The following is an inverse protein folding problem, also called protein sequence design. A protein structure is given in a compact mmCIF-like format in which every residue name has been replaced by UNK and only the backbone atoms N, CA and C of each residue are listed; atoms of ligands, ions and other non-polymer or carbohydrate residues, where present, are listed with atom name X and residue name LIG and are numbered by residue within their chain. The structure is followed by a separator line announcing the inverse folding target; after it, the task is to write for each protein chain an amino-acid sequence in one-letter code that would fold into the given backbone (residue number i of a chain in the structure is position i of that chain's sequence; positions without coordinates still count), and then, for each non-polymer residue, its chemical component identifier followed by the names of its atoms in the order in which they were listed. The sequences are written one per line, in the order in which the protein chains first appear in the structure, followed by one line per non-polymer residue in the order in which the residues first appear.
data_IF_126904474398
#
_entry.id   IF_126904474398
#
_cell.length_a   1.000
_cell.length_b   1.000
_cell.length_c   1.000
_cell.angle_alpha   90.00
_cell.angle_beta   90.00
_cell.angle_gamma   90.00
#
_symmetry.space_group_name_H-M   'P 1'
#
loop_
_entity.id
_entity.type
_entity.pdbx_description
1 polymer ?
#
# COMPACT_ATOMS: atom_id res chain seq x y z
N UNK A 1 7.55 -2.44 -7.80
CA UNK A 1 8.17 -3.74 -7.58
C UNK A 1 6.79 -4.67 -8.22
N UNK A 2 5.72 -3.96 -7.13
CA UNK A 2 4.32 -4.64 -6.87
C UNK A 2 3.62 -4.57 -8.48
N UNK A 3 3.70 -3.40 -8.85
CA UNK A 3 2.70 -3.04 -10.03
C UNK A 3 3.51 -3.89 -11.82
N UNK A 4 4.63 -4.27 -11.29
CA UNK A 4 5.31 -5.42 -12.44
C UNK A 4 5.52 -6.62 -12.29
N UNK A 5 4.48 -7.06 -10.74
CA UNK A 5 4.42 -8.30 -10.61
C UNK A 5 5.94 -9.21 -10.13
N UNK A 6 6.77 -8.37 -9.87
CA UNK A 6 8.14 -9.02 -9.56
C UNK A 6 8.21 -8.97 -7.80
N UNK A 7 7.38 -8.18 -6.98
CA UNK A 7 7.05 -8.90 -5.65
C UNK A 7 5.05 -9.05 -5.63
N UNK A 8 4.90 -9.99 -5.13
CA UNK A 8 3.42 -9.85 -4.68
C UNK A 8 2.71 -8.89 -3.46
N UNK A 9 3.48 -8.58 -3.22
CA UNK A 9 3.06 -7.62 -1.95
C UNK A 9 4.02 -6.66 -1.25
N UNK A 10 3.59 -5.54 -0.82
CA UNK A 10 4.53 -4.64 0.09
C UNK A 10 3.84 -3.75 1.14
N UNK A 11 4.81 -3.90 2.26
CA UNK A 11 4.28 -3.28 3.34
C UNK A 11 5.03 -2.50 4.08
N UNK A 12 4.40 -1.30 4.57
CA UNK A 12 5.26 -0.25 5.60
C UNK A 12 4.05 0.36 6.52
N UNK A 13 4.62 0.42 7.27
CA UNK A 13 3.85 1.06 8.68
C UNK A 13 3.62 3.10 8.33
N UNK A 14 5.01 3.33 8.16
CA UNK A 14 4.59 4.16 8.00
C UNK A 14 5.56 5.01 6.77
N UNK A 15 4.94 5.75 6.06
CA UNK A 15 5.45 5.90 4.53
C UNK A 15 5.03 7.82 4.59
N UNK A 16 5.74 9.10 4.14
CA UNK A 16 5.41 9.85 3.74
C UNK A 16 4.47 9.69 2.14
N UNK A 17 3.84 11.27 1.66
CA UNK A 17 3.04 11.26 0.40
C UNK A 17 4.26 11.30 -0.66
N UNK A 18 5.20 11.43 -0.59
CA UNK A 18 6.35 11.87 -1.73
C UNK A 18 6.96 10.33 -1.70
N UNK A 19 7.23 9.51 -0.80
CA UNK A 19 7.52 8.27 -1.40
C UNK A 19 6.60 7.39 -1.82
N UNK A 20 5.38 7.05 -1.73
CA UNK A 20 4.32 6.43 -1.85
C UNK A 20 3.34 6.92 -3.27
N UNK A 21 2.72 8.00 -3.07
CA UNK A 21 1.92 8.29 -3.79
C UNK A 21 1.87 7.84 -5.52
N UNK A 22 3.38 8.11 -5.56
CA UNK A 22 3.64 7.82 -7.34
C UNK A 22 3.43 6.51 -7.76
N UNK A 23 3.82 5.68 -7.01
CA UNK A 23 4.02 4.06 -6.56
C UNK A 23 3.11 3.48 -6.55
N UNK A 24 1.73 4.01 -6.01
CA UNK A 24 0.25 3.49 -5.53
C UNK A 24 -0.21 3.74 -6.71
N UNK A 25 -0.30 4.96 -7.54
CA UNK A 25 -1.02 4.74 -8.66
C UNK A 25 -0.61 4.03 -9.84
N UNK A 26 0.64 3.39 -9.83
CA UNK A 26 0.97 2.65 -10.59
C UNK A 26 0.29 1.21 -10.39
N UNK A 27 0.32 0.93 -8.88
CA UNK A 27 -0.02 -0.30 -8.65
C UNK A 27 -1.51 -0.26 -8.95
N UNK A 28 -2.33 0.61 -8.92
CA UNK A 28 -3.85 0.66 -9.11
C UNK A 28 -4.04 0.43 -10.71
N UNK A 29 -3.13 1.63 -11.66
CA UNK A 29 -3.21 1.25 -13.18
C UNK A 29 -2.56 -0.45 -13.53
N UNK A 30 -1.96 -1.23 -12.96
CA UNK A 30 -1.50 -2.16 -13.39
C UNK A 30 -2.47 -2.86 -12.62
N UNK A 31 -3.45 -2.92 -11.86
CA UNK A 31 -4.50 -4.29 -11.50
C UNK A 31 -4.51 -4.51 -10.41
N UNK A 32 -3.09 -3.95 -9.59
CA UNK A 32 -3.08 -4.05 -8.00
C UNK A 32 -4.22 -3.56 -7.18
N UNK A 33 -3.83 -3.97 -5.76
CA UNK A 33 -4.66 -2.99 -4.56
C UNK A 33 -3.89 -2.38 -3.83
N UNK A 34 -4.48 -1.40 -3.13
CA UNK A 34 -3.99 -0.67 -1.95
C UNK A 34 -4.96 0.03 -1.00
N UNK A 35 -4.48 0.09 0.32
CA UNK A 35 -5.35 0.75 1.02
C UNK A 35 -5.68 2.15 0.64
N UNK A 36 -6.97 2.22 1.04
CA UNK A 36 -6.99 3.66 0.63
C UNK A 36 -6.56 5.20 1.02
N UNK A 37 -6.39 5.71 0.10
CA UNK A 37 -5.13 6.94 0.66
C UNK A 37 -6.59 8.14 1.30
N UNK A 38 -6.69 8.74 2.15
CA UNK A 38 -7.53 9.96 2.38
C UNK A 38 -5.85 11.10 2.38
N UNK A 39 -6.42 12.13 1.12
CA UNK A 39 -5.66 12.93 0.71
C UNK A 39 -4.98 13.68 2.01
N UNK A 40 -5.86 14.55 2.76
CA UNK A 40 -5.73 15.43 3.47
C UNK A 40 -4.95 15.01 5.00
N UNK A 41 -5.28 13.85 5.32
CA UNK A 41 -4.18 13.14 6.47
C UNK A 41 -2.75 12.83 5.64
N UNK A 42 -3.07 11.93 4.68
CA UNK A 42 -1.62 11.30 4.29
C UNK A 42 -0.93 12.60 3.90
N UNK A 43 -0.74 13.85 3.52
CA UNK A 43 -0.41 14.78 3.19
C UNK A 43 0.32 15.63 4.15
N UNK A 44 -0.69 15.28 5.17
CA UNK A 44 -0.32 16.44 6.69
C UNK A 44 0.86 15.54 7.37
N UNK A 45 0.61 14.48 7.53
CA UNK A 45 0.88 13.10 8.17
C UNK A 45 1.20 11.92 8.10
N UNK A 46 1.65 11.64 6.88
CA UNK A 46 1.92 10.36 6.11
C UNK A 46 0.94 8.82 6.71
N UNK A 47 1.00 8.35 6.49
CA UNK A 47 0.32 6.84 6.78
C UNK A 47 0.94 5.21 6.77
N UNK A 48 0.60 4.28 6.79
CA UNK A 48 0.85 2.70 6.40
C UNK A 48 0.50 2.91 5.08
N UNK A 49 1.23 2.15 4.37
CA UNK A 49 1.06 1.31 3.17
C UNK A 49 1.01 0.00 2.87
N UNK A 50 -0.06 -0.71 2.18
CA UNK A 50 -0.19 -1.71 2.33
C UNK A 50 -0.98 -1.97 0.92
N UNK A 51 -0.37 -2.65 0.15
CA UNK A 51 -0.61 -3.14 -1.58
C UNK A 51 -0.01 -4.39 -1.78
N UNK A 52 -1.06 -5.00 -2.49
CA UNK A 52 -0.68 -6.24 -3.00
C UNK A 52 -1.40 -6.51 -4.11
N UNK A 53 -0.81 -7.86 -5.19
CA UNK A 53 -1.71 -8.12 -6.57
C UNK A 53 -3.29 -8.43 -5.54
N UNK A 54 -4.29 -8.80 -6.59
CA UNK A 54 -5.75 -9.27 -6.15
C UNK A 54 -6.04 -10.40 -5.19
N UNK A 55 -5.26 -11.55 -5.41
CA UNK A 55 -5.57 -12.91 -5.03
C UNK A 55 -5.07 -12.94 -3.66
N UNK A 56 -4.12 -11.29 -3.22
CA UNK A 56 -3.00 -12.12 -1.85
C UNK A 56 -3.29 -10.63 -1.19
N UNK A 57 -4.25 -9.53 -1.44
CA UNK A 57 -4.52 -8.25 -0.99
C UNK A 57 -4.79 -8.30 0.63
N UNK A 58 -5.77 -9.58 1.11
CA UNK A 58 -7.01 -9.63 2.13
C UNK A 58 -5.80 -10.74 2.96
N UNK A 59 -4.96 -11.31 2.58
CA UNK A 59 -4.23 -11.83 3.32
C UNK A 59 -2.72 -11.02 4.32
N UNK A 60 -2.11 -10.24 2.81
CA UNK A 60 -1.26 -9.34 3.48
C UNK A 60 -1.44 -8.14 3.99
N UNK A 61 -2.84 -7.26 4.18
CA UNK A 61 -3.36 -6.47 5.07
C UNK A 61 -3.98 -7.18 6.73
N UNK A 62 -4.51 -8.26 6.37
CA UNK A 62 -4.45 -9.57 8.02
C UNK A 62 -3.10 -9.46 8.65
N UNK A 63 -1.97 -9.59 7.75
CA UNK A 63 -0.52 -9.51 7.94
C UNK A 63 -0.09 -8.11 8.78
N UNK A 64 -0.31 -7.10 7.95
CA UNK A 64 0.29 -6.02 8.64
C UNK A 64 -0.83 -5.23 9.67
N UNK A 65 -2.07 -5.55 9.88
CA UNK A 65 -3.13 -5.42 11.09
C UNK A 65 -2.39 -6.17 12.29
N UNK A 66 -2.24 -7.46 11.92
CA UNK A 66 -1.61 -7.64 12.99
C UNK A 66 0.14 -7.29 13.67
N UNK A 67 0.87 -6.93 12.73
CA UNK A 67 2.29 -6.78 12.81
C UNK A 67 2.20 -5.45 13.75
N UNK A 68 1.73 -4.59 12.81
CA UNK A 68 1.63 -3.06 13.18
C UNK A 68 0.36 -2.40 14.03
N UNK A 69 -0.22 -3.17 14.33
CA UNK A 69 -1.54 -2.81 14.84
C UNK A 69 -2.93 -1.37 13.67
N UNK A 70 -2.36 -1.43 12.58
CA UNK A 70 -3.45 -0.86 11.77
C UNK A 70 -5.02 -1.44 12.19
#
# INVERSE_FOLDING_TARGET
YVAAGRLIGYVEPHMNPWDCIAGLLQIEEAGGLALPVEPATMLRQGGPVVTACPGVFERTHAIAKAAFNL
#
